data_IF_298253533191
#
_entry.id   IF_298253533191
#
_cell.length_a   1.000
_cell.length_b   1.000
_cell.length_c   1.000
_cell.angle_alpha   90.00
_cell.angle_beta   90.00
_cell.angle_gamma   90.00
#
_symmetry.space_group_name_H-M   'P 1'
#
loop_
_entity.id
_entity.type
_entity.pdbx_description
1 polymer ?
#
# COMPACT_ATOMS: atom_id res chain seq x y z
N UNK A 1 -21.99 19.35 -28.52
CA UNK A 1 -23.59 19.65 -29.57
C UNK A 1 -24.19 21.07 -29.25
N UNK A 2 -24.30 21.44 -30.06
CA UNK A 2 -25.43 22.42 -30.18
C UNK A 2 -26.56 22.08 -29.84
N UNK A 3 -27.05 22.91 -28.82
CA UNK A 3 -28.38 22.61 -28.22
C UNK A 3 -29.43 23.13 -29.40
N UNK A 4 -29.92 22.43 -29.72
CA UNK A 4 -31.49 22.91 -30.57
C UNK A 4 -32.09 23.91 -29.78
N UNK A 5 -32.58 25.22 -30.96
CA UNK A 5 -33.39 26.39 -30.32
C UNK A 5 -34.62 25.91 -31.33
N UNK A 6 -35.64 26.09 -30.27
CA UNK A 6 -37.58 26.23 -30.36
C UNK A 6 -38.17 27.27 -30.90
N UNK A 7 -38.40 26.85 -32.13
CA UNK A 7 -39.63 28.47 -32.90
C UNK A 7 -41.09 27.89 -32.03
N UNK A 8 -41.38 28.84 -31.65
CA UNK A 8 -42.78 29.03 -31.32
C UNK A 8 -43.70 30.53 -31.66
N UNK A 9 -44.87 29.97 -32.18
CA UNK A 9 -45.66 31.64 -32.73
C UNK A 9 -45.72 32.53 -31.42
N UNK A 10 -45.65 33.66 -31.97
CA UNK A 10 -46.42 35.02 -31.41
C UNK A 10 -48.03 35.25 -31.20
N UNK A 11 -48.34 34.65 -30.02
CA UNK A 11 -50.18 35.26 -29.83
C UNK A 11 -50.31 36.22 -30.24
N UNK A 12 -50.11 37.50 -30.33
CA UNK A 12 -50.13 38.78 -31.14
C UNK A 12 -50.18 38.76 -32.73
N UNK A 13 -48.94 38.37 -33.46
CA UNK A 13 -48.62 38.83 -34.28
C UNK A 13 -47.89 37.42 -35.17
N UNK A 14 -48.56 36.11 -34.74
CA UNK A 14 -48.43 35.02 -35.51
C UNK A 14 -47.20 34.57 -36.01
N UNK A 15 -46.19 35.34 -35.55
CA UNK A 15 -44.57 35.11 -36.15
C UNK A 15 -43.88 34.33 -35.64
N UNK A 16 -42.95 33.79 -36.41
CA UNK A 16 -42.56 32.56 -35.08
C UNK A 16 -41.18 33.83 -35.07
N UNK A 17 -40.60 33.03 -33.39
CA UNK A 17 -39.90 33.69 -32.52
C UNK A 17 -38.95 32.60 -31.85
N UNK A 18 -38.39 32.92 -30.77
CA UNK A 18 -37.61 31.54 -29.97
C UNK A 18 -38.20 31.49 -28.93
N UNK A 19 -38.65 30.44 -28.76
CA UNK A 19 -39.40 29.65 -27.15
C UNK A 19 -38.46 29.34 -26.60
N UNK A 20 -38.63 29.42 -24.95
CA UNK A 20 -37.74 28.93 -24.12
C UNK A 20 -37.38 27.66 -23.98
N UNK A 21 -38.04 26.40 -24.36
CA UNK A 21 -38.10 25.16 -24.06
C UNK A 21 -39.18 24.42 -24.97
N UNK A 22 -38.37 23.07 -24.99
CA UNK A 22 -39.62 22.26 -25.97
C UNK A 22 -40.96 21.88 -24.81
N UNK A 23 -42.23 21.39 -25.55
CA UNK A 23 -42.77 21.18 -24.79
C UNK A 23 -43.04 19.81 -24.41
N UNK A 24 -43.94 19.41 -23.67
CA UNK A 24 -44.23 17.54 -23.35
C UNK A 24 -44.43 17.12 -24.69
N UNK A 25 -45.36 17.42 -25.37
CA UNK A 25 -46.59 17.00 -25.97
C UNK A 25 -45.11 16.80 -27.37
N UNK A 26 -44.25 17.70 -27.90
CA UNK A 26 -43.02 17.79 -28.64
C UNK A 26 -42.21 16.63 -28.09
N UNK A 27 -41.83 15.69 -27.03
CA UNK A 27 -41.03 15.02 -26.60
C UNK A 27 -41.85 14.16 -26.60
N UNK A 28 -43.04 13.58 -26.07
CA UNK A 28 -43.95 12.99 -26.79
C UNK A 28 -44.07 12.53 -28.22
N UNK A 29 -43.86 13.15 -28.80
CA UNK A 29 -44.12 12.78 -29.92
C UNK A 29 -42.74 11.60 -30.70
N UNK A 30 -42.01 11.69 -30.17
CA UNK A 30 -40.75 11.31 -30.41
C UNK A 30 -40.44 10.35 -29.37
N UNK A 31 -40.93 9.70 -28.38
CA UNK A 31 -41.11 8.78 -27.24
C UNK A 31 -39.98 8.98 -26.51
N UNK A 32 -39.61 10.54 -26.37
CA UNK A 32 -38.49 10.76 -25.26
C UNK A 32 -38.83 11.11 -23.70
N UNK A 33 -38.40 11.03 -22.97
CA UNK A 33 -39.01 11.40 -21.56
C UNK A 33 -38.32 12.28 -21.29
N UNK A 34 -38.85 12.99 -20.30
CA UNK A 34 -38.54 14.38 -19.71
C UNK A 34 -37.38 14.53 -19.37
N UNK A 35 -37.11 13.41 -18.18
CA UNK A 35 -35.90 13.32 -17.64
C UNK A 35 -35.19 13.17 -18.23
N UNK A 36 -34.71 12.32 -19.49
CA UNK A 36 -33.62 11.93 -20.32
C UNK A 36 -33.54 13.36 -21.46
N UNK A 37 -34.52 13.96 -21.69
CA UNK A 37 -34.51 15.16 -22.32
C UNK A 37 -33.78 15.84 -22.01
N UNK A 38 -33.29 16.25 -20.00
CA UNK A 38 -33.18 16.96 -19.20
C UNK A 38 -31.26 16.99 -18.81
N UNK A 39 -31.19 14.98 -19.12
CA UNK A 39 -29.76 14.93 -18.49
C UNK A 39 -28.88 15.26 -20.36
N UNK A 40 -29.92 15.27 -21.29
CA UNK A 40 -29.14 15.42 -22.75
C UNK A 40 -29.33 17.38 -22.86
N UNK A 41 -29.19 17.78 -21.87
CA UNK A 41 -29.31 19.22 -21.78
C UNK A 41 -30.41 20.23 -22.44
N UNK A 42 -31.31 19.64 -22.56
CA UNK A 42 -32.39 19.97 -23.56
C UNK A 42 -33.47 20.63 -22.10
N UNK A 43 -33.90 22.28 -22.57
CA UNK A 43 -35.01 22.81 -21.81
C UNK A 43 -36.05 22.86 -22.27
N UNK A 44 -37.05 22.13 -20.99
CA UNK A 44 -38.41 21.46 -21.31
C UNK A 44 -39.03 22.44 -21.08
N UNK A 45 -40.14 23.22 -21.72
CA UNK A 45 -41.55 24.04 -20.77
C UNK A 45 -42.18 22.91 -20.73
N UNK A 46 -43.23 22.85 -19.69
CA UNK A 46 -43.53 21.33 -19.06
C UNK A 46 -44.80 22.16 -19.15
N UNK A 47 -45.55 23.59 -19.32
CA UNK A 47 -46.52 24.58 -19.45
C UNK A 47 -46.92 24.65 -20.68
N UNK A 48 -46.54 24.32 -21.72
CA UNK A 48 -46.42 24.15 -22.96
C UNK A 48 -47.43 23.31 -23.52
N UNK A 49 -48.55 23.07 -24.30
CA UNK A 49 -49.32 22.20 -24.77
C UNK A 49 -49.34 22.55 -26.32
N UNK A 50 -48.43 23.12 -26.94
CA UNK A 50 -48.86 22.94 -28.21
C UNK A 50 -47.72 22.65 -28.93
N UNK A 51 -47.68 22.00 -30.16
CA UNK A 51 -46.84 20.86 -30.60
C UNK A 51 -46.49 21.68 -32.01
N UNK A 52 -45.17 21.87 -32.58
CA UNK A 52 -44.77 22.34 -33.62
C UNK A 52 -43.77 21.18 -34.29
N UNK A 53 -44.15 20.91 -35.78
CA UNK A 53 -43.70 20.02 -36.94
C UNK A 53 -42.23 19.85 -36.93
N UNK A 54 -41.92 21.49 -37.33
CA UNK A 54 -40.29 21.36 -37.01
C UNK A 54 -39.34 21.16 -35.89
N UNK A 55 -40.13 21.65 -34.35
CA UNK A 55 -39.11 21.40 -33.29
C UNK A 55 -39.32 19.91 -33.17
N UNK A 56 -40.18 18.42 -33.57
CA UNK A 56 -39.83 17.95 -33.59
C UNK A 56 -38.74 16.93 -34.61
N UNK A 57 -39.00 17.93 -35.70
CA UNK A 57 -38.12 17.27 -36.72
C UNK A 57 -36.74 17.49 -36.15
N UNK A 58 -36.41 18.67 -35.48
CA UNK A 58 -34.89 18.85 -34.84
C UNK A 58 -34.64 18.45 -33.40
N UNK A 59 -36.07 17.55 -33.38
CA UNK A 59 -35.80 16.66 -32.03
C UNK A 59 -35.14 15.48 -32.49
N UNK A 60 -35.83 14.96 -33.21
CA UNK A 60 -35.19 13.77 -33.71
C UNK A 60 -33.88 13.41 -34.33
N UNK A 61 -33.62 14.26 -35.26
CA UNK A 61 -32.19 14.78 -35.20
C UNK A 61 -31.17 14.67 -34.13
N UNK A 62 -31.46 15.39 -32.92
CA UNK A 62 -30.76 15.97 -32.10
C UNK A 62 -30.98 14.55 -31.35
N UNK A 63 -32.06 13.63 -31.04
CA UNK A 63 -31.79 12.45 -30.15
C UNK A 63 -31.19 11.77 -30.98
N UNK A 64 -30.93 11.22 -32.67
CA UNK A 64 -30.08 10.43 -32.86
C UNK A 64 -28.36 11.08 -33.04
N UNK A 65 -28.15 12.06 -33.02
CA UNK A 65 -26.63 12.93 -32.88
C UNK A 65 -26.43 12.18 -31.06
N UNK A 66 -27.44 12.69 -30.28
CA UNK A 66 -27.10 12.19 -29.00
C UNK A 66 -26.79 11.14 -28.94
N UNK A 67 -27.45 10.13 -29.42
CA UNK A 67 -27.02 8.08 -29.07
C UNK A 67 -25.79 8.13 -29.54
N UNK A 68 -25.15 8.56 -31.02
CA UNK A 68 -24.01 8.32 -31.20
C UNK A 68 -22.87 8.36 -30.28
N UNK A 69 -23.26 9.91 -29.64
CA UNK A 69 -22.07 10.01 -28.80
C UNK A 69 -22.36 9.59 -27.52
N UNK A 70 -23.60 9.34 -26.97
CA UNK A 70 -23.36 7.75 -25.89
C UNK A 70 -22.39 6.63 -26.38
N UNK A 71 -22.84 6.27 -27.54
CA UNK A 71 -22.05 4.86 -27.55
C UNK A 71 -20.53 5.25 -27.95
N UNK A 72 -20.46 6.24 -28.55
CA UNK A 72 -18.57 6.61 -28.72
C UNK A 72 -18.17 7.11 -26.95
N UNK A 73 -18.71 7.41 -26.38
CA UNK A 73 -18.00 7.88 -24.91
C UNK A 73 -18.37 6.44 -24.23
N UNK A 74 -18.98 5.17 -24.66
CA UNK A 74 -19.16 4.37 -23.63
C UNK A 74 -18.32 3.29 -24.59
N UNK A 75 -17.87 3.07 -25.95
CA UNK A 75 -16.64 2.65 -27.08
C UNK A 75 -14.92 3.66 -25.95
N UNK A 76 -15.07 4.53 -25.55
CA UNK A 76 -13.87 5.30 -25.23
C UNK A 76 -13.74 4.20 -23.56
N UNK A 77 -14.98 4.70 -22.63
CA UNK A 77 -14.91 3.45 -21.33
C UNK A 77 -14.55 2.43 -21.59
N UNK A 78 -14.90 1.42 -22.46
CA UNK A 78 -14.73 0.46 -22.68
C UNK A 78 -13.16 0.00 -23.40
N UNK A 79 -12.94 0.52 -24.03
CA UNK A 79 -11.22 1.07 -24.32
C UNK A 79 -9.71 1.43 -23.23
N UNK A 80 -10.75 2.36 -22.31
CA UNK A 80 -9.87 2.78 -20.71
C UNK A 80 -10.09 1.31 -20.34
N UNK A 81 -11.04 0.71 -19.83
CA UNK A 81 -11.36 -0.98 -19.34
C UNK A 81 -10.59 -1.68 -19.86
N UNK A 82 -9.99 -2.06 -20.93
CA UNK A 82 -9.65 -2.83 -21.91
C UNK A 82 -7.89 -1.96 -21.12
N UNK A 83 -7.39 -1.11 -21.78
CA UNK A 83 -6.15 -0.59 -21.02
C UNK A 83 -5.47 -1.10 -19.90
N UNK A 84 -6.39 -0.64 -18.88
CA UNK A 84 -6.23 -0.50 -17.20
C UNK A 84 -6.17 -1.91 -16.92
N UNK A 85 -7.14 -2.96 -17.53
CA UNK A 85 -6.65 -4.79 -17.15
C UNK A 85 -5.46 -4.86 -18.12
N UNK A 86 -4.66 -4.31 -19.29
CA UNK A 86 -3.86 -4.53 -19.67
C UNK A 86 -2.51 -4.23 -18.94
N UNK A 87 -2.54 -2.98 -18.49
CA UNK A 87 -1.46 -2.53 -17.90
C UNK A 87 -1.71 -3.36 -16.13
N UNK A 88 -2.67 -3.94 -15.51
CA UNK A 88 -2.71 -4.67 -14.75
C UNK A 88 -2.04 -5.77 -14.35
N UNK A 89 -2.49 -6.62 -15.71
CA UNK A 89 -1.48 -7.38 -16.25
C UNK A 89 0.06 -7.31 -16.22
N UNK A 90 0.29 -6.03 -16.73
CA UNK A 90 1.68 -6.04 -17.16
C UNK A 90 2.50 -5.61 -15.78
N UNK A 91 2.39 -4.74 -14.84
CA UNK A 91 2.69 -4.61 -13.54
C UNK A 91 2.71 -5.86 -12.59
N UNK A 92 1.64 -7.23 -13.01
CA UNK A 92 1.77 -7.99 -12.03
C UNK A 92 3.16 -9.10 -12.44
N UNK A 93 2.89 -9.09 -13.47
CA UNK A 93 4.00 -9.99 -14.17
C UNK A 93 5.57 -8.97 -14.07
N UNK A 94 5.47 -7.62 -14.23
CA UNK A 94 7.27 -7.11 -13.58
C UNK A 94 7.51 -7.42 -12.19
N UNK A 95 6.19 -7.28 -11.48
CA UNK A 95 6.46 -7.74 -10.18
C UNK A 95 7.05 -9.13 -9.87
N UNK A 96 6.18 -10.14 -10.49
CA UNK A 96 6.82 -11.81 -10.43
C UNK A 96 8.13 -11.36 -11.02
N UNK A 97 9.05 -10.57 -12.08
CA UNK A 97 9.97 -10.78 -12.09
C UNK A 97 11.16 -10.56 -10.98
N UNK A 98 10.86 -9.02 -10.53
CA UNK A 98 11.15 -8.35 -9.51
C UNK A 98 11.68 -9.48 -7.95
N UNK A 99 10.02 -10.36 -7.73
CA UNK A 99 10.13 -11.10 -6.81
C UNK A 99 11.02 -12.18 -7.01
N UNK A 100 11.57 -12.56 -8.44
CA UNK A 100 12.26 -13.63 -8.36
C UNK A 100 13.64 -13.17 -8.51
N UNK A 101 14.02 -12.23 -8.98
CA UNK A 101 15.38 -11.19 -8.71
C UNK A 101 15.58 -11.29 -7.39
N UNK A 102 14.44 -10.89 -6.80
CA UNK A 102 15.52 -10.80 -4.89
C UNK A 102 15.38 -12.03 -4.71
N UNK A 103 14.43 -12.98 -4.94
CA UNK A 103 14.88 -14.25 -4.35
C UNK A 103 16.60 -14.89 -5.07
N UNK A 104 16.58 -14.10 -6.35
CA UNK A 104 18.22 -14.56 -6.54
C UNK A 104 19.09 -14.40 -6.32
N UNK A 105 18.90 -12.98 -5.68
CA UNK A 105 19.80 -12.07 -5.02
C UNK A 105 20.56 -12.28 -3.19
N UNK A 106 18.83 -12.58 -2.90
CA UNK A 106 19.22 -13.25 -1.84
C UNK A 106 19.75 -14.72 -1.12
N UNK A 107 20.04 -15.86 -2.28
CA UNK A 107 20.75 -16.56 -2.34
C UNK A 107 22.31 -16.41 -2.64
N UNK A 108 22.52 -15.70 -3.33
CA UNK A 108 23.86 -15.25 -3.55
C UNK A 108 24.72 -14.42 -2.16
N UNK A 109 23.55 -13.51 -1.78
CA UNK A 109 23.87 -12.96 -0.53
C UNK A 109 24.38 -14.36 0.73
N UNK A 110 23.72 -14.82 0.65
CA UNK A 110 23.42 -16.01 1.30
C UNK A 110 24.92 -17.14 1.56
N UNK A 111 25.06 -17.15 0.20
CA UNK A 111 25.77 -18.43 -0.51
C UNK A 111 27.64 -17.36 -0.20
N UNK A 112 27.17 -15.94 -0.07
CA UNK A 112 28.72 -15.37 0.36
C UNK A 112 28.91 -15.30 1.60
N UNK A 113 28.33 -15.21 2.22
CA UNK A 113 27.72 -15.40 4.05
C UNK A 113 28.53 -16.67 4.21
N UNK A 114 28.30 -17.41 3.87
CA UNK A 114 29.04 -18.90 4.12
C UNK A 114 30.35 -19.20 3.74
N UNK A 115 30.64 -18.25 2.44
CA UNK A 115 32.09 -18.61 2.30
C UNK A 115 33.09 -17.75 3.45
N UNK A 116 32.48 -16.38 3.88
CA UNK A 116 32.62 -15.70 4.43
C UNK A 116 33.08 -16.15 5.97
N UNK A 117 32.37 -17.31 6.38
CA UNK A 117 32.04 -18.06 7.78
C UNK A 117 32.71 -19.39 7.43
N UNK A 118 32.91 -19.64 6.37
CA UNK A 118 34.08 -20.62 5.76
C UNK A 118 35.48 -20.37 6.08
N UNK A 119 36.34 -18.89 5.88
CA UNK A 119 37.10 -18.29 5.76
C UNK A 119 37.45 -17.90 7.44
N UNK A 120 36.56 -17.42 7.91
CA UNK A 120 36.66 -17.17 9.50
C UNK A 120 37.32 -18.21 10.30
N UNK A 121 36.52 -19.33 10.21
CA UNK A 121 36.42 -20.82 10.72
C UNK A 121 37.73 -21.47 10.75
N UNK A 122 38.30 -21.22 9.71
CA UNK A 122 39.38 -21.75 8.80
C UNK A 122 40.64 -21.16 9.10
N UNK A 123 40.46 -19.53 9.47
CA UNK A 123 41.34 -18.45 10.18
C UNK A 123 41.98 -18.78 11.92
N UNK A 124 40.23 -19.23 12.37
CA UNK A 124 40.76 -19.61 14.01
C UNK A 124 41.09 -20.80 14.13
N UNK A 125 41.03 -22.23 13.17
CA UNK A 125 41.54 -23.08 13.43
C UNK A 125 43.55 -22.35 13.04
N UNK A 126 43.59 -22.16 11.99
CA UNK A 126 45.29 -21.47 11.63
C UNK A 126 45.77 -20.70 13.07
N UNK A 127 45.01 -19.77 13.62
CA UNK A 127 45.60 -18.78 14.73
C UNK A 127 45.74 -19.94 16.30
N UNK A 128 44.87 -21.12 16.25
CA UNK A 128 44.78 -22.02 17.44
C UNK A 128 45.61 -23.10 16.83
N UNK A 129 46.22 -23.61 15.77
CA UNK A 129 47.32 -24.13 15.30
C UNK A 129 49.18 -23.48 15.52
N UNK A 130 48.68 -22.29 15.49
CA UNK A 130 49.99 -21.42 15.93
C UNK A 130 50.02 -21.73 17.17
N UNK A 131 49.13 -20.70 17.74
CA UNK A 131 49.32 -21.09 19.68
C UNK A 131 49.33 -22.49 20.29
N UNK A 132 49.03 -23.38 19.58
CA UNK A 132 49.54 -24.41 20.10
C UNK A 132 51.02 -25.10 20.06
N UNK A 133 51.52 -24.67 18.63
CA UNK A 133 52.84 -24.78 18.06
C UNK A 133 53.83 -23.82 19.82
N UNK A 134 53.07 -22.64 19.72
CA UNK A 134 53.63 -21.91 20.77
C UNK A 134 53.53 -22.06 21.89
N UNK A 135 52.86 -22.95 22.47
CA UNK A 135 53.03 -23.77 23.56
C UNK A 135 53.23 -25.18 24.13
N UNK A 136 53.97 -25.52 22.77
CA UNK A 136 55.12 -26.51 23.14
C UNK A 136 56.81 -25.47 23.42
N UNK A 137 56.20 -25.56 24.79
CA UNK A 137 57.57 -25.12 25.36
C UNK A 137 58.56 -25.90 25.62
N UNK A 138 59.43 -25.59 25.01
CA UNK A 138 60.59 -26.71 25.00
C UNK A 138 61.04 -27.59 26.65
N UNK A 139 61.71 -28.64 26.86
CA UNK A 139 61.54 -29.62 27.69
C UNK A 139 62.37 -28.57 28.81
N UNK A 140 63.29 -28.11 28.15
CA UNK A 140 64.10 -26.87 28.52
C UNK A 140 63.60 -26.12 29.70
N UNK A 141 62.58 -25.54 28.75
CA UNK A 141 62.03 -23.73 29.69
C UNK A 141 60.60 -24.59 30.69
N UNK A 142 60.24 -25.63 30.82
CA UNK A 142 59.03 -25.94 31.44
C UNK A 142 60.34 -26.46 32.95
N UNK A 143 61.51 -26.91 33.02
CA UNK A 143 62.52 -27.28 33.46
C UNK A 143 63.67 -26.16 34.08
N UNK A 144 63.41 -24.89 33.88
CA UNK A 144 63.65 -23.44 33.92
C UNK A 144 62.63 -23.17 35.31
N UNK A 145 60.90 -23.25 34.40
CA UNK A 145 60.16 -22.95 35.63
C UNK A 145 59.68 -23.89 36.37
N UNK A 146 60.01 -25.17 36.94
CA UNK A 146 60.10 -25.50 38.19
C UNK A 146 61.05 -25.06 39.00
N UNK A 147 62.44 -25.15 38.46
CA UNK A 147 63.53 -24.39 39.70
C UNK A 147 62.73 -23.14 40.38
N UNK A 148 61.79 -22.19 39.54
CA UNK A 148 61.52 -20.93 39.93
C UNK A 148 60.62 -20.88 40.61
N UNK A 149 59.77 -22.47 40.61
CA UNK A 149 58.61 -22.34 42.11
C UNK A 149 58.93 -22.52 42.61
N UNK A 150 59.85 -23.29 42.70
CA UNK A 150 60.94 -24.03 44.31
C UNK A 150 61.11 -22.64 44.87
N UNK A 151 61.47 -21.67 44.75
CA UNK A 151 61.90 -20.63 45.30
C UNK A 151 60.88 -19.30 45.73
N UNK A 152 59.32 -19.72 45.30
CA UNK A 152 58.44 -18.47 45.75
C UNK A 152 58.05 -19.15 47.17
N UNK A 153 58.45 -18.51 48.58
CA UNK A 153 57.70 -18.93 49.46
C UNK A 153 56.06 -18.26 49.65
N UNK A 154 55.02 -18.93 48.83
CA UNK A 154 53.49 -18.38 49.16
C UNK A 154 53.22 -18.16 50.40
N UNK A 155 53.51 -17.45 51.31
CA UNK A 155 52.81 -16.70 52.51
C UNK A 155 51.81 -16.14 52.26
N UNK A 156 51.09 -15.54 50.82
CA UNK A 156 49.67 -14.71 50.83
C UNK A 156 49.31 -15.23 49.92
N UNK A 157 48.02 -15.63 50.60
CA UNK A 157 47.10 -16.31 49.32
C UNK A 157 46.67 -15.35 48.63
N UNK A 158 46.23 -15.82 47.19
CA UNK A 158 45.89 -15.11 45.67
C UNK A 158 44.58 -14.49 46.54
N UNK A 159 44.05 -14.57 46.98
CA UNK A 159 42.66 -14.00 47.40
C UNK A 159 43.06 -12.60 48.15
N UNK A 160 43.91 -12.75 49.10
CA UNK A 160 44.33 -11.24 49.89
C UNK A 160 45.07 -10.00 48.95
N UNK A 161 45.80 -11.11 47.84
CA UNK A 161 46.85 -10.17 46.47
C UNK A 161 45.45 -9.64 46.00
N UNK A 162 44.41 -9.78 45.09
CA UNK A 162 43.33 -9.20 44.11
C UNK A 162 42.42 -8.64 45.48
N UNK A 163 42.27 -8.59 46.42
CA UNK A 163 41.60 -7.40 47.04
C UNK A 163 42.17 -6.44 47.45
N UNK A 164 43.96 -6.22 47.20
CA UNK A 164 44.60 -5.14 47.70
C UNK A 164 44.74 -4.56 46.39
N UNK A 165 44.58 -5.41 45.05
CA UNK A 165 44.70 -5.05 43.43
C UNK A 165 43.50 -4.37 43.29
N UNK A 166 42.20 -5.24 43.71
CA UNK A 166 40.92 -4.20 43.56
C UNK A 166 40.89 -3.02 44.10
N UNK A 167 41.47 -2.88 45.25
CA UNK A 167 41.31 -1.58 46.36
C UNK A 167 41.54 -0.42 45.66
N UNK A 168 43.39 -0.56 45.07
CA UNK A 168 44.31 0.18 44.55
C UNK A 168 43.39 0.64 43.24
N UNK A 169 42.94 -0.30 42.37
CA UNK A 169 42.21 0.30 41.13
C UNK A 169 41.23 1.11 41.32
N UNK A 170 39.92 0.65 42.20
CA UNK A 170 38.48 1.37 42.85
C UNK A 170 39.80 2.87 43.13
N UNK A 171 40.72 3.09 43.86
CA UNK A 171 41.18 4.37 44.67
C UNK A 171 41.65 5.22 43.27
N UNK A 172 42.52 4.62 42.39
CA UNK A 172 42.94 5.21 41.09
C UNK A 172 41.76 5.67 40.01
N UNK A 173 40.66 4.53 39.82
CA UNK A 173 40.02 5.32 38.92
C UNK A 173 39.05 6.46 39.38
N UNK A 174 39.14 7.01 40.71
CA UNK A 174 38.24 7.57 41.63
C UNK A 174 37.02 7.84 41.51
N UNK A 175 36.42 7.01 41.43
CA UNK A 175 34.93 5.47 41.72
C UNK A 175 34.32 6.09 43.01
N UNK A 176 33.86 7.82 43.36
CA UNK A 176 33.34 7.53 44.37
C UNK A 176 31.78 7.66 44.00
N UNK A 177 31.16 6.88 44.66
CA UNK A 177 30.10 5.60 44.27
C UNK A 177 28.48 7.05 44.41
N UNK A 178 28.73 6.67 42.42
CA UNK A 178 27.97 8.02 42.23
C UNK A 178 26.02 7.15 42.03
N UNK A 179 25.35 7.80 42.56
CA UNK A 179 24.55 7.82 42.74
C UNK A 179 23.67 7.36 41.34
N UNK A 180 22.98 5.92 41.75
CA UNK A 180 22.12 5.37 40.63
C UNK A 180 21.26 6.24 39.95
N UNK A 181 21.09 6.91 38.72
CA UNK A 181 20.17 7.45 38.09
C UNK A 181 18.91 6.41 38.08
N UNK A 182 17.82 7.63 38.45
CA UNK A 182 16.50 7.18 38.52
C UNK A 182 16.13 6.94 37.37
N UNK A 183 15.63 5.32 36.97
CA UNK A 183 15.30 5.02 35.68
C UNK A 183 13.71 5.98 35.22
N UNK A 184 14.25 6.69 34.21
CA UNK A 184 13.09 7.22 33.83
C UNK A 184 12.30 6.47 32.80
N UNK A 185 11.16 5.93 33.14
CA UNK A 185 10.05 5.73 33.03
C UNK A 185 9.73 5.59 31.46
N UNK A 186 9.73 4.42 30.20
CA UNK A 186 9.66 5.04 28.95
C UNK A 186 8.21 5.67 28.55
N UNK A 187 8.06 6.85 27.86
CA UNK A 187 7.11 7.86 27.79
C UNK A 187 5.87 6.58 26.52
N UNK A 188 5.00 6.58 26.79
CA UNK A 188 3.58 5.45 26.24
C UNK A 188 3.89 5.76 24.88
N UNK A 189 4.23 4.41 24.36
CA UNK A 189 3.58 4.26 22.92
C UNK A 189 2.06 4.35 22.65
N UNK A 190 1.68 5.98 21.89
CA UNK A 190 0.26 5.83 21.36
C UNK A 190 -0.18 4.81 20.75
N UNK A 191 -1.12 4.35 21.90
CA UNK A 191 -1.64 3.29 20.60
C UNK A 191 -2.72 3.73 19.71
N UNK A 192 -2.14 3.41 18.23
CA UNK A 192 -2.88 3.64 17.55
C UNK A 192 -4.25 2.67 16.90
N UNK A 193 -4.88 3.19 17.35
CA UNK A 193 -6.28 2.27 17.33
C UNK A 193 -6.86 2.64 15.54
N UNK A 194 -6.22 1.42 15.23
CA UNK A 194 -6.41 1.40 13.93
C UNK A 194 -8.16 1.32 13.97
N UNK A 195 -9.52 2.29 13.47
CA UNK A 195 -10.55 1.76 13.31
C UNK A 195 -10.67 0.95 12.52
N UNK A 196 -11.05 -0.32 12.80
CA UNK A 196 -11.44 -1.12 11.97
C UNK A 196 -12.86 -1.17 11.48
N UNK A 197 -13.19 -0.46 10.29
CA UNK A 197 -14.53 -0.04 9.70
C UNK A 197 -14.84 -1.53 9.22
N UNK A 198 -16.13 -1.92 9.85
CA UNK A 198 -16.58 -2.82 9.84
C UNK A 198 -17.34 -2.89 8.58
N UNK A 199 -16.85 -3.82 7.63
CA UNK A 199 -18.03 -3.98 6.30
C UNK A 199 -19.33 -4.08 6.58
N UNK A 200 -19.90 -3.58 5.76
CA UNK A 200 -21.96 -3.81 5.11
C UNK A 200 -21.71 -5.17 5.20
N UNK A 201 -22.18 -6.57 6.33
CA UNK A 201 -22.44 -7.08 6.04
C UNK A 201 -23.66 -7.46 5.00
N UNK A 202 -23.93 -8.19 3.96
CA UNK A 202 -24.96 -8.08 3.15
C UNK A 202 -26.00 -9.23 3.57
N UNK A 203 -27.16 -8.35 4.38
CA UNK A 203 -28.17 -9.29 5.02
C UNK A 203 -28.63 -9.86 3.50
N UNK A 204 -28.89 -11.24 3.40
CA UNK A 204 -29.46 -12.06 2.34
C UNK A 204 -30.77 -11.76 2.88
N UNK A 205 -31.64 -11.06 2.28
CA UNK A 205 -32.85 -10.57 1.90
C UNK A 205 -33.44 -11.38 1.55
N UNK A 206 -33.78 -12.69 2.40
CA UNK A 206 -35.32 -13.63 2.13
C UNK A 206 -35.50 -14.30 0.79
N UNK A 207 -35.09 -15.49 0.30
CA UNK A 207 -36.15 -16.59 -0.76
C UNK A 207 -36.82 -17.16 -0.17
N UNK A 208 -38.23 -16.93 0.36
CA UNK A 208 -38.96 -17.46 0.82
C UNK A 208 -40.59 -16.37 0.53
N UNK A 209 -40.83 -17.00 -0.87
CA UNK A 209 -42.15 -17.21 -1.25
C UNK A 209 -42.56 -17.70 -2.44
N UNK A 210 -42.75 -19.22 -2.39
CA UNK A 210 -43.28 -20.36 -3.12
C UNK A 210 -43.72 -21.11 -2.76
N UNK A 211 -44.77 -21.40 -2.43
CA UNK A 211 -45.66 -22.46 -1.98
C UNK A 211 -47.10 -21.45 -2.01
N UNK A 212 -48.01 -22.60 -2.32
CA UNK A 212 -49.60 -22.56 -2.17
C UNK A 212 -49.89 -21.66 -3.49
N UNK A 213 -50.25 -22.17 -5.27
CA UNK A 213 -51.57 -22.39 -5.35
C UNK A 213 -51.65 -23.57 -6.55
N UNK A 214 -52.04 -24.64 -5.93
CA UNK A 214 -53.09 -25.65 -6.43
C UNK A 214 -54.26 -25.72 -5.71
N UNK A 215 -55.37 -25.06 -6.68
CA UNK A 215 -56.46 -26.17 -6.67
C UNK A 215 -57.59 -25.12 -7.80
#
# INVERSE_FOLDING_TARGET
>A
MLKPSVSVESPATNNPRKGRGFSKDELAAIKWNVKQAREAGLIVDERRKSKYKENIATLKVFKEDYIKVLADREKVLLKARKDGVKARREAKKRKQIEDSELIEREKEIDEERKRIQEEIAKREVEELEVESEEEELTEDELAELETLEEGIDLEETPEEALEKVEEELAEALGITEEKKPEEAAPEGTKKVVKRVRKKPTTTTKGAADEAEKKE
#
